data_IF_535430349582
#
_entry.id   IF_535430349582
#
_cell.length_a   1.000
_cell.length_b   1.000
_cell.length_c   1.000
_cell.angle_alpha   90.00
_cell.angle_beta   90.00
_cell.angle_gamma   90.00
#
_symmetry.space_group_name_H-M   'P 1'
#
loop_
_entity.id
_entity.type
_entity.pdbx_description
1 polymer ?
#
# COMPACT_ATOMS: atom_id res chain seq x y z
N UNK A 1 1.91 -7.90 -16.18
CA UNK A 1 1.70 -7.66 -15.26
C UNK A 1 2.97 -7.90 -14.17
N UNK A 2 2.84 -8.94 -14.07
CA UNK A 2 3.94 -10.20 -13.15
C UNK A 2 5.19 -9.00 -12.87
N UNK A 3 6.39 -8.58 -13.83
CA UNK A 3 7.25 -8.12 -14.02
C UNK A 3 7.03 -6.86 -13.23
N UNK A 4 5.89 -6.46 -13.24
CA UNK A 4 5.77 -4.60 -12.97
C UNK A 4 5.53 -5.39 -10.72
N UNK A 5 4.78 -5.95 -11.11
CA UNK A 5 4.33 -6.24 -9.31
C UNK A 5 5.41 -6.54 -8.58
N UNK A 6 6.32 -7.61 -9.49
CA UNK A 6 7.64 -8.07 -8.79
C UNK A 6 9.05 -7.12 -8.56
N UNK A 7 9.39 -5.94 -9.84
CA UNK A 7 10.49 -5.28 -10.23
C UNK A 7 9.95 -3.60 -9.68
N UNK A 8 8.30 -3.64 -10.03
CA UNK A 8 8.54 -1.74 -9.87
C UNK A 8 8.70 -0.78 -11.29
N UNK A 9 8.87 0.33 -11.56
CA UNK A 9 9.08 0.87 -11.77
C UNK A 9 10.82 1.18 -11.73
N UNK A 10 11.66 0.42 -10.94
CA UNK A 10 13.01 0.91 -10.92
C UNK A 10 14.09 0.83 -11.64
N UNK A 11 14.64 1.82 -11.99
CA UNK A 11 16.23 1.47 -13.45
C UNK A 11 16.77 -0.02 -13.44
N UNK A 12 17.14 0.00 -11.94
CA UNK A 12 17.88 -1.67 -11.73
C UNK A 12 16.78 -2.67 -12.21
N UNK A 13 15.57 -2.93 -12.61
CA UNK A 13 14.64 -4.03 -13.15
C UNK A 13 15.92 -4.68 -13.99
N UNK A 14 16.58 -3.89 -14.41
CA UNK A 14 17.59 -4.59 -15.50
C UNK A 14 18.07 -5.35 -14.89
N UNK A 15 19.08 -5.23 -13.51
CA UNK A 15 19.95 -6.41 -12.93
C UNK A 15 19.67 -7.36 -12.00
N UNK A 16 18.42 -8.20 -11.99
CA UNK A 16 18.01 -9.16 -11.53
C UNK A 16 18.38 -9.59 -10.31
N UNK A 17 19.69 -9.93 -10.51
CA UNK A 17 20.44 -10.45 -9.32
C UNK A 17 20.90 -9.10 -8.19
N UNK A 18 21.26 -8.40 -8.83
CA UNK A 18 21.38 -7.49 -7.49
C UNK A 18 20.01 -6.44 -7.09
N UNK A 19 18.88 -6.70 -7.85
CA UNK A 19 17.63 -6.54 -7.73
C UNK A 19 17.26 -6.11 -5.80
N UNK A 20 16.75 -7.00 -5.42
CA UNK A 20 16.93 -6.82 -4.12
C UNK A 20 17.65 -5.96 -3.36
N UNK A 21 18.78 -5.92 -3.39
CA UNK A 21 20.24 -5.07 -2.67
C UNK A 21 19.60 -3.93 -3.02
N UNK A 22 19.83 -3.32 -4.27
CA UNK A 22 19.32 -2.19 -4.92
C UNK A 22 18.23 -1.53 -3.78
N UNK A 23 17.16 -2.44 -4.28
CA UNK A 23 16.30 -1.86 -3.61
C UNK A 23 15.98 -1.57 -1.94
N UNK A 24 16.78 -2.68 -1.33
CA UNK A 24 16.77 -2.54 0.10
C UNK A 24 17.56 -1.02 0.52
N UNK A 25 18.58 -0.75 -0.50
CA UNK A 25 19.82 0.36 -0.31
C UNK A 25 18.63 1.35 -0.56
N UNK A 26 17.95 1.50 -1.53
CA UNK A 26 17.27 2.79 -2.21
C UNK A 26 16.01 3.42 -0.94
N UNK A 27 15.59 2.00 -0.41
CA UNK A 27 14.58 2.11 0.57
C UNK A 27 15.28 2.92 2.48
N UNK A 28 16.58 2.47 2.32
CA UNK A 28 17.62 3.14 3.74
C UNK A 28 18.01 4.32 3.08
N UNK A 29 18.34 5.10 1.89
CA UNK A 29 18.78 5.86 1.52
C UNK A 29 17.22 6.68 1.83
N UNK A 30 16.34 6.59 1.25
CA UNK A 30 14.58 7.28 1.32
C UNK A 30 14.79 7.38 3.34
N UNK A 31 14.77 6.04 3.72
CA UNK A 31 14.24 6.84 5.26
C UNK A 31 15.79 7.82 5.66
N UNK A 32 16.31 7.24 5.05
CA UNK A 32 17.67 8.16 5.72
C UNK A 32 17.44 9.95 5.48
N UNK A 33 17.53 9.88 3.79
CA UNK A 33 17.62 11.61 3.48
C UNK A 33 16.16 12.01 3.86
N UNK A 34 15.08 11.36 3.60
CA UNK A 34 14.06 11.86 3.99
C UNK A 34 13.02 12.15 5.61
N UNK A 35 13.56 11.32 6.31
CA UNK A 35 13.39 11.39 7.25
C UNK A 35 14.05 11.92 8.83
N UNK A 36 15.27 11.85 8.03
CA UNK A 36 16.23 12.55 9.71
C UNK A 36 16.58 13.97 8.83
N UNK A 37 17.22 14.21 7.49
CA UNK A 37 17.67 15.00 7.25
C UNK A 37 16.22 16.64 6.96
N UNK A 38 15.29 16.00 6.08
CA UNK A 38 14.56 16.79 5.51
C UNK A 38 13.10 17.15 6.92
N UNK A 39 12.74 16.03 7.87
CA UNK A 39 11.84 15.74 8.83
C UNK A 39 12.60 16.16 10.02
N UNK A 40 13.97 15.86 10.03
CA UNK A 40 15.27 16.26 11.29
C UNK A 40 14.66 15.66 12.37
N UNK A 41 14.33 13.56 12.35
CA UNK A 41 13.61 12.85 13.02
C UNK A 41 15.32 12.77 13.81
N UNK A 42 15.19 12.03 15.09
CA UNK A 42 16.49 11.51 15.82
C UNK A 42 16.96 10.00 15.02
N UNK A 43 17.91 10.01 15.06
CA UNK A 43 18.53 8.72 14.67
C UNK A 43 18.42 7.13 14.79
N UNK A 44 18.04 7.57 16.41
CA UNK A 44 17.46 6.47 17.05
C UNK A 44 16.14 6.20 16.85
N UNK A 45 15.18 6.98 16.06
CA UNK A 45 14.05 6.45 15.58
C UNK A 45 14.01 5.59 14.58
N UNK A 46 15.22 5.56 13.79
CA UNK A 46 15.44 4.69 12.18
C UNK A 46 15.18 3.55 12.36
N UNK A 47 15.59 2.84 13.17
CA UNK A 47 15.41 1.33 13.72
C UNK A 47 14.12 1.16 14.04
N UNK A 48 13.17 1.89 14.78
CA UNK A 48 12.19 1.42 15.00
C UNK A 48 11.28 1.77 13.35
N UNK A 49 11.36 2.60 12.78
CA UNK A 49 11.08 3.04 11.67
C UNK A 49 10.82 1.59 10.35
N UNK A 50 12.22 1.22 10.56
CA UNK A 50 12.76 -0.02 9.24
C UNK A 50 12.10 -1.28 10.09
N UNK A 51 11.53 -1.42 11.57
CA UNK A 51 11.10 -2.69 12.34
C UNK A 51 9.64 -2.25 11.77
N UNK A 52 9.12 -1.45 11.74
CA UNK A 52 7.69 -1.04 11.30
C UNK A 52 7.54 -1.45 10.00
N UNK A 53 8.51 -0.87 9.19
CA UNK A 53 7.97 -1.13 7.79
C UNK A 53 7.86 -3.11 7.51
N UNK A 54 9.28 -3.56 8.32
CA UNK A 54 9.02 -5.31 8.00
C UNK A 54 7.83 -5.70 8.38
N UNK A 55 7.49 -5.25 9.94
CA UNK A 55 6.46 -5.75 10.35
C UNK A 55 5.02 -5.66 9.60
N UNK A 56 4.89 -4.41 8.73
CA UNK A 56 3.93 -4.31 7.80
C UNK A 56 3.75 -5.36 6.38
N UNK A 57 5.19 -5.76 5.95
CA UNK A 57 5.93 -6.32 4.81
C UNK A 57 5.12 -8.02 5.34
N UNK A 58 4.94 -8.03 6.39
CA UNK A 58 5.15 -9.72 6.60
C UNK A 58 3.58 -10.00 6.98
N UNK A 59 2.63 -8.97 6.46
CA UNK A 59 1.53 -8.87 7.05
C UNK A 59 0.52 -8.87 6.19
N UNK A 60 -0.76 -9.49 5.91
CA UNK A 60 -1.66 -9.40 4.94
C UNK A 60 -2.14 -8.18 5.37
N UNK A 61 -1.99 -7.08 4.08
CA UNK A 61 -2.91 -5.93 3.76
C UNK A 61 -4.16 -5.78 4.27
N UNK A 62 -5.03 -6.06 3.97
CA UNK A 62 -6.59 -6.25 4.16
C UNK A 62 -7.11 -6.61 6.14
N UNK A 63 -5.78 -7.50 6.75
CA UNK A 63 -6.20 -7.33 8.21
C UNK A 63 -6.19 -5.82 8.71
N UNK A 64 -7.44 -5.19 9.42
CA UNK A 64 -7.41 -4.39 10.55
C UNK A 64 -6.23 -4.09 11.35
N UNK A 65 -5.63 -2.80 11.16
CA UNK A 65 -4.23 -2.61 11.76
C UNK A 65 -4.71 -2.73 13.59
N UNK A 66 -4.00 -2.91 13.77
CA UNK A 66 -3.88 -2.84 15.14
C UNK A 66 -2.86 -2.40 15.72
N UNK A 67 -2.54 -1.21 15.62
CA UNK A 67 -2.04 0.07 16.67
C UNK A 67 -1.61 -0.35 17.57
N UNK A 68 -2.13 -1.01 18.52
CA UNK A 68 -1.83 -1.43 20.19
C UNK A 68 -0.70 -2.30 20.10
N UNK A 69 -1.32 -3.65 19.55
CA UNK A 69 -0.41 -4.58 19.13
C UNK A 69 1.08 -3.94 18.68
N UNK A 70 1.29 -3.47 17.44
CA UNK A 70 2.47 -2.64 16.79
C UNK A 70 3.01 -1.57 17.87
N UNK A 71 2.30 -1.15 18.90
CA UNK A 71 3.05 -0.03 19.70
C UNK A 71 3.67 -0.93 20.92
N UNK A 72 3.43 -2.03 20.95
CA UNK A 72 4.22 -2.97 21.89
C UNK A 72 5.18 -3.62 21.00
N UNK A 73 4.89 -4.29 20.13
CA UNK A 73 5.96 -5.17 18.94
C UNK A 73 7.34 -3.99 18.90
N UNK A 74 6.94 -2.54 18.85
CA UNK A 74 7.74 -1.86 18.21
C UNK A 74 8.65 -1.18 19.52
N UNK A 75 7.76 -1.34 21.21
CA UNK A 75 8.08 -1.02 22.25
C UNK A 75 8.07 0.69 22.20
N UNK A 76 6.85 1.50 21.84
CA UNK A 76 6.52 2.65 21.76
C UNK A 76 4.84 2.86 22.01
N UNK A 77 5.03 4.57 21.98
CA UNK A 77 3.26 4.31 21.99
C UNK A 77 2.17 4.22 21.44
N UNK A 78 1.13 4.37 21.29
CA UNK A 78 0.31 4.51 19.94
C UNK A 78 -0.15 5.36 19.13
N UNK A 79 0.57 6.97 19.95
CA UNK A 79 0.16 8.09 19.08
C UNK A 79 1.81 8.05 18.46
N UNK A 80 3.02 7.32 18.95
CA UNK A 80 3.79 7.27 18.17
C UNK A 80 4.04 6.35 17.26
N UNK A 81 3.12 5.57 16.95
CA UNK A 81 2.71 4.63 15.86
C UNK A 81 2.25 5.09 14.38
N UNK A 82 1.49 6.26 14.77
CA UNK A 82 0.56 7.05 13.52
C UNK A 82 1.37 7.95 13.42
N UNK A 83 2.23 8.23 13.82
CA UNK A 83 3.18 9.48 13.41
C UNK A 83 4.64 8.56 13.16
N UNK A 84 4.91 7.67 13.15
CA UNK A 84 5.91 6.91 12.09
C UNK A 84 4.54 6.46 10.56
N UNK A 85 3.55 5.87 10.87
CA UNK A 85 2.93 5.47 9.78
C UNK A 85 2.65 6.65 8.51
N UNK A 86 2.57 8.08 9.46
CA UNK A 86 2.29 9.19 8.21
C UNK A 86 3.84 9.48 7.98
N UNK A 87 5.15 9.48 8.85
CA UNK A 87 6.34 10.03 7.92
C UNK A 87 6.62 8.49 6.93
N UNK A 88 6.22 7.93 7.13
CA UNK A 88 6.14 6.43 5.58
C UNK A 88 5.46 6.95 4.58
N UNK A 89 4.48 7.66 5.02
CA UNK A 89 3.35 8.07 4.24
C UNK A 89 3.74 8.85 3.03
N UNK A 90 4.54 9.88 3.72
CA UNK A 90 5.06 11.28 3.35
C UNK A 90 6.39 10.96 2.34
N UNK A 91 7.23 10.17 3.30
CA UNK A 91 7.94 9.22 2.27
C UNK A 91 8.03 8.14 1.21
N UNK A 92 6.41 7.90 0.99
CA UNK A 92 6.02 7.25 -0.43
C UNK A 92 6.04 5.90 -0.23
N UNK A 93 6.92 5.72 1.47
CA UNK A 93 7.21 3.48 1.51
C UNK A 93 5.71 2.78 1.96
N UNK A 94 4.92 3.52 2.99
CA UNK A 94 3.73 3.01 2.79
C UNK A 94 2.38 4.14 2.76
N UNK A 95 1.18 3.28 2.86
CA UNK A 95 0.16 3.82 2.36
C UNK A 95 -1.06 3.58 3.39
N UNK A 96 -1.36 4.66 3.93
CA UNK A 96 -2.18 4.45 4.88
C UNK A 96 -3.59 4.33 4.00
N UNK A 97 -4.86 3.54 4.70
CA UNK A 97 -5.77 3.84 4.26
C UNK A 97 -6.95 4.11 5.25
N UNK A 98 -7.68 5.01 5.02
CA UNK A 98 -8.66 5.50 6.47
C UNK A 98 -10.23 4.60 5.78
N UNK A 99 -10.66 4.75 7.00
CA UNK A 99 -12.61 5.01 6.58
C UNK A 99 -12.86 6.36 6.15
N UNK A 100 -14.25 5.44 5.07
CA UNK A 100 -14.72 6.82 4.50
C UNK A 100 -15.28 8.04 5.91
N UNK A 101 -15.55 7.42 6.51
CA UNK A 101 -16.03 8.43 8.18
C UNK A 101 -14.63 8.59 9.56
N UNK A 102 -13.58 7.88 8.52
CA UNK A 102 -12.36 8.38 9.84
C UNK A 102 -11.58 10.09 9.21
N UNK A 103 -11.24 10.86 10.11
CA UNK A 103 -10.27 11.86 9.21
C UNK A 103 -8.98 11.11 9.08
N UNK A 104 -7.65 11.77 8.19
CA UNK A 104 -6.73 11.22 7.98
C UNK A 104 -5.73 11.15 9.14
N UNK A 105 -5.75 12.23 9.99
CA UNK A 105 -5.15 12.52 10.96
C UNK A 105 -5.44 11.26 12.32
N UNK A 106 -6.47 10.29 12.00
CA UNK A 106 -6.60 9.74 12.93
C UNK A 106 -6.14 8.04 12.79
N UNK A 107 -6.50 7.28 13.13
CA UNK A 107 -6.40 5.85 12.98
C UNK A 107 -6.46 5.63 11.57
N UNK A 108 -5.35 4.94 10.98
CA UNK A 108 -5.77 4.40 9.64
C UNK A 108 -6.07 2.93 9.96
N UNK A 109 -7.29 2.24 8.72
CA UNK A 109 -8.08 1.02 9.42
C UNK A 109 -6.90 -0.15 8.81
N UNK A 110 -6.67 0.54 7.62
CA UNK A 110 -5.23 -1.06 7.06
C UNK A 110 -3.99 0.05 6.31
N UNK A 111 -3.36 -0.94 6.28
CA UNK A 111 -1.53 0.28 5.87
C UNK A 111 -1.58 -0.51 4.75
N UNK A 112 -1.22 -0.31 3.28
CA UNK A 112 -0.33 -0.77 2.32
C UNK A 112 0.82 -0.62 2.36
N UNK A 113 2.28 -1.44 1.77
CA UNK A 113 3.43 -0.46 1.34
C UNK A 113 3.30 0.11 0.04
N UNK A 114 4.06 1.30 0.03
CA UNK A 114 4.29 2.34 -1.38
C UNK A 114 4.69 1.70 -2.85
N UNK A 115 4.92 0.31 -3.11
CA UNK A 115 5.02 -0.32 -4.13
C UNK A 115 4.94 -1.67 -3.95
N UNK A 116 4.21 -2.35 -4.72
CA UNK A 116 4.29 -4.24 -4.76
C UNK A 116 5.38 -4.74 -4.32
N UNK A 117 6.27 -4.45 -5.35
CA UNK A 117 7.78 -5.16 -4.89
C UNK A 117 8.35 -4.81 -3.77
N UNK A 118 8.16 -4.23 -2.78
CA UNK A 118 8.63 -4.09 -1.03
C UNK A 118 7.85 -5.32 -0.79
N UNK A 119 6.95 -6.03 -0.74
CA UNK A 119 6.28 -6.98 -0.48
C UNK A 119 7.40 -8.06 -0.51
N UNK A 120 8.08 -8.15 -2.08
CA UNK A 120 8.83 -9.58 -2.44
C UNK A 120 10.28 -9.04 -2.02
N UNK A 121 10.78 -7.83 -1.58
CA UNK A 121 12.01 -7.94 -0.82
C UNK A 121 11.71 -8.07 0.68
N UNK A 122 11.55 -7.55 1.38
CA UNK A 122 10.69 -7.32 2.86
C UNK A 122 9.98 -8.72 3.12
N UNK A 123 9.21 -9.31 2.77
CA UNK A 123 8.56 -10.29 3.45
C UNK A 123 8.78 -11.68 2.58
N UNK A 124 8.55 -12.45 3.72
CA UNK A 124 9.21 -13.75 4.20
C UNK A 124 8.45 -14.78 3.30
N UNK A 125 6.99 -14.37 2.68
CA UNK A 125 5.83 -15.02 2.32
C UNK A 125 5.63 -14.22 0.79
N UNK A 126 5.09 -15.07 0.54
CA UNK A 126 4.48 -14.58 -0.76
C UNK A 126 3.19 -13.91 -0.26
N UNK A 127 2.87 -12.36 -0.45
CA UNK A 127 1.88 -11.76 -0.67
C UNK A 127 0.48 -12.06 -1.52
N UNK A 128 -0.48 -12.22 -1.16
CA UNK A 128 -1.76 -12.78 -2.57
C UNK A 128 -1.40 -11.71 -3.19
N UNK A 129 -1.58 -12.31 -4.56
CA UNK A 129 -1.97 -11.64 -5.16
C UNK A 129 -3.30 -10.55 -5.49
N UNK A 130 -3.99 -10.44 -5.45
CA UNK A 130 -5.10 -9.30 -5.48
C UNK A 130 -4.54 -8.32 -4.15
N UNK A 131 -3.72 -8.69 -3.10
CA UNK A 131 -3.01 -7.57 -2.46
C UNK A 131 -1.97 -6.75 -2.92
N UNK A 132 -1.10 -7.39 -4.06
CA UNK A 132 -0.41 -6.72 -5.00
C UNK A 132 -0.92 -5.79 -5.90
N UNK A 133 -2.29 -6.40 -6.01
CA UNK A 133 -2.80 -5.74 -7.32
C UNK A 133 -3.45 -4.24 -6.54
N UNK A 134 -4.21 -4.94 -5.49
CA UNK A 134 -4.76 -3.47 -4.41
C UNK A 134 -3.67 -2.17 -4.47
N UNK A 135 -2.00 -3.10 -3.76
CA UNK A 135 -1.02 -1.66 -3.34
C UNK A 135 -1.06 -1.33 -4.76
N UNK A 136 -0.74 -1.89 -5.61
CA UNK A 136 -0.74 -1.18 -7.12
C UNK A 136 -0.84 -0.08 -7.37
N UNK A 137 -2.73 -0.28 -7.61
CA UNK A 137 -3.60 0.52 -7.86
C UNK A 137 -3.74 1.75 -6.63
N UNK A 138 -3.77 1.35 -5.64
CA UNK A 138 -3.47 2.21 -4.52
C UNK A 138 -2.35 3.50 -4.87
N UNK A 139 -1.19 3.31 -5.45
CA UNK A 139 -0.12 3.99 -5.62
C UNK A 139 -0.16 4.51 -6.43
N UNK A 140 -0.95 4.36 -7.97
CA UNK A 140 -1.07 5.27 -9.00
C UNK A 140 -2.34 6.13 -8.85
N UNK A 141 -3.17 5.65 -7.68
CA UNK A 141 -4.38 6.86 -7.42
C UNK A 141 -4.07 8.25 -6.25
N UNK A 142 -3.05 7.57 -5.48
CA UNK A 142 -2.32 8.36 -4.84
C UNK A 142 -1.65 9.79 -5.30
N UNK A 143 -1.52 9.90 -6.62
CA UNK A 143 -1.08 11.20 -7.19
C UNK A 143 -2.38 12.20 -7.59
N UNK A 144 -3.48 11.74 -7.60
CA UNK A 144 -4.40 12.91 -7.65
C UNK A 144 -6.16 12.14 -6.94
N UNK A 145 -6.19 11.52 -6.53
CA UNK A 145 -7.25 10.37 -5.50
C UNK A 145 -7.14 9.98 -4.80
N UNK A 146 -8.42 10.42 -3.66
CA UNK A 146 -8.40 9.97 -2.74
C UNK A 146 -9.01 8.39 -2.76
N UNK A 147 -8.64 7.10 -1.93
CA UNK A 147 -9.16 5.93 -1.69
C UNK A 147 -8.95 5.85 -0.27
N UNK A 148 -10.62 5.42 0.30
CA UNK A 148 -11.12 5.26 1.63
C UNK A 148 -11.68 4.10 1.78
N UNK A 149 -11.82 3.10 2.88
CA UNK A 149 -12.41 2.04 3.05
C UNK A 149 -14.15 2.00 3.54
N UNK A 150 -14.97 1.76 2.25
CA UNK A 150 -16.65 2.04 2.70
C UNK A 150 -16.63 1.88 3.88
N UNK A 151 -17.95 2.59 4.41
CA UNK A 151 -17.97 2.18 6.03
C UNK A 151 -19.23 1.08 6.11
N UNK A 152 -19.54 0.39 4.85
CA UNK A 152 -20.93 -0.04 4.46
C UNK A 152 -20.26 -1.54 3.99
N UNK A 153 -19.18 -1.46 3.65
CA UNK A 153 -19.36 -3.12 3.50
C UNK A 153 -17.66 -3.64 3.97
N UNK A 154 -17.09 -4.58 3.45
CA UNK A 154 -15.98 -5.56 3.65
C UNK A 154 -14.64 -4.41 3.69
N UNK A 155 -13.66 -5.00 3.97
CA UNK A 155 -12.46 -4.45 3.94
C UNK A 155 -12.08 -4.60 2.26
N UNK A 156 -12.77 -5.04 1.74
CA UNK A 156 -12.34 -5.19 -0.27
C UNK A 156 -13.19 -4.36 -1.01
N UNK A 157 -13.90 -3.49 -0.56
CA UNK A 157 -14.85 -2.31 -0.80
C UNK A 157 -14.40 -1.10 -0.80
N UNK A 158 -13.80 0.02 -1.70
CA UNK A 158 -12.80 0.83 -1.46
C UNK A 158 -14.29 1.97 -1.96
N UNK A 159 -14.23 3.30 -1.46
CA UNK A 159 -14.63 4.70 -2.08
C UNK A 159 -13.33 5.25 -2.64
N UNK A 160 -13.53 5.66 -3.94
CA UNK A 160 -12.44 6.61 -4.60
C UNK A 160 -12.70 7.74 -4.57
N UNK A 161 -12.45 8.95 -4.43
CA UNK A 161 -12.92 10.74 -4.32
C UNK A 161 -15.12 10.29 -4.13
N UNK A 162 -15.07 9.65 -2.99
CA UNK A 162 -16.48 9.58 -2.62
C UNK A 162 -17.07 8.92 -3.06
N UNK A 163 -17.76 9.20 -4.38
CA UNK A 163 -18.98 8.16 -5.30
C UNK A 163 -18.40 7.13 -5.39
N UNK A 164 -17.25 6.26 -5.64
CA UNK A 164 -16.87 5.71 -6.52
C UNK A 164 -16.22 4.30 -5.94
N UNK A 165 -17.56 3.41 -5.57
CA UNK A 165 -17.28 2.19 -5.20
C UNK A 165 -16.19 1.01 -5.98
N UNK A 166 -15.20 1.07 -5.64
CA UNK A 166 -13.96 0.41 -6.05
C UNK A 166 -13.77 -1.21 -5.28
N UNK A 167 -14.14 -2.26 -6.49
CA UNK A 167 -13.22 -3.61 -5.91
C UNK A 167 -12.67 -4.35 -6.70
N UNK A 168 -11.04 -4.42 -6.51
CA UNK A 168 -10.01 -5.27 -6.97
C UNK A 168 -9.83 -6.43 -6.69
N UNK A 169 -9.52 -7.34 -7.61
CA UNK A 169 -9.66 -8.54 -7.56
C UNK A 169 -8.91 -8.94 -9.14
N UNK A 170 -8.36 -10.58 -8.90
CA UNK A 170 -7.37 -11.29 -9.76
C UNK A 170 -8.44 -11.40 -10.97
N UNK A 171 -9.48 -11.69 -10.92
CA UNK A 171 -10.57 -12.02 -11.60
C UNK A 171 -12.04 -11.87 -10.83
N UNK A 172 -13.16 -11.56 -11.85
CA UNK A 172 -14.66 -11.59 -10.96
C UNK A 172 -14.95 -12.91 -9.65
N UNK A 173 -14.73 -12.86 -8.94
CA UNK A 173 -15.45 -14.33 -8.43
C UNK A 173 -17.04 -13.41 -7.66
N UNK A 174 -17.69 -14.43 -8.26
CA UNK A 174 -19.01 -14.51 -7.75
C UNK A 174 -20.33 -13.81 -8.34
N UNK A 175 -20.92 -13.29 -8.18
CA UNK A 175 -21.85 -12.57 -8.52
C UNK A 175 -21.54 -11.12 -9.60
N UNK A 176 -21.94 -10.70 -10.38
CA UNK A 176 -21.42 -9.15 -10.60
C UNK A 176 -22.72 -8.08 -10.22
N UNK A 177 -22.22 -7.14 -9.71
CA UNK A 177 -22.78 -6.31 -8.73
C UNK A 177 -23.08 -5.05 -9.55
N UNK A 178 -24.03 -4.13 -9.83
CA UNK A 178 -23.89 -2.97 -10.82
C UNK A 178 -24.06 -1.79 -9.76
N UNK A 179 -23.94 -2.46 -8.64
CA UNK A 179 -23.04 -0.88 -7.45
C UNK A 179 -22.07 -0.34 -7.27
N UNK A 180 -21.11 -1.26 -7.90
CA UNK A 180 -19.53 -0.77 -7.57
C UNK A 180 -18.87 -0.74 -9.00
N UNK A 181 -18.17 -0.50 -9.55
CA UNK A 181 -16.57 -0.70 -9.97
C UNK A 181 -15.82 -2.11 -9.80
N UNK A 182 -15.37 -2.66 -10.54
CA UNK A 182 -14.66 -3.94 -10.60
C UNK A 182 -13.13 -3.39 -11.48
N UNK A 183 -12.18 -3.62 -10.89
CA UNK A 183 -10.60 -3.61 -11.26
C UNK A 183 -10.15 -4.79 -11.40
N UNK A 184 -9.94 -5.52 -12.59
CA UNK A 184 -9.92 -6.58 -12.80
C UNK A 184 -8.28 -6.93 -13.25
N UNK A 185 -7.78 -7.98 -12.90
CA UNK A 185 -6.24 -7.88 -13.15
C UNK A 185 -6.60 -8.90 -15.11
N UNK A 186 -7.73 -9.66 -15.02
CA UNK A 186 -8.22 -10.53 -16.42
C UNK A 186 -9.34 -10.02 -16.68
N UNK A 187 -9.54 -8.87 -16.28
CA UNK A 187 -10.77 -7.98 -16.57
C UNK A 187 -10.97 -7.25 -18.25
N UNK A 188 -12.42 -7.68 -18.69
CA UNK A 188 -12.28 -7.82 -20.08
C UNK A 188 -12.97 -6.58 -20.30
N UNK A 189 -12.52 -5.57 -21.10
CA UNK A 189 -13.50 -3.84 -21.57
C UNK A 189 -15.18 -3.71 -21.87
N UNK A 190 -15.50 -5.19 -22.36
CA UNK A 190 -16.89 -5.37 -22.78
C UNK A 190 -17.80 -5.43 -21.57
N UNK A 191 -17.08 -5.52 -20.44
CA UNK A 191 -18.30 -5.13 -19.50
C UNK A 191 -18.72 -3.85 -18.71
N UNK A 192 -19.44 -3.60 -18.68
CA UNK A 192 -19.87 -2.20 -18.29
C UNK A 192 -19.66 -2.01 -16.30
N UNK A 193 -18.84 -1.21 -15.73
CA UNK A 193 -18.26 -1.03 -15.22
C UNK A 193 -17.05 -1.64 -14.44
N UNK A 194 -16.50 -2.42 -15.25
CA UNK A 194 -15.28 -3.31 -15.40
C UNK A 194 -14.01 -2.69 -16.01
N UNK A 195 -12.87 -2.02 -15.05
CA UNK A 195 -11.85 -1.56 -15.49
C UNK A 195 -10.28 -3.10 -15.39
N UNK A 196 -9.60 -2.67 -16.29
CA UNK A 196 -8.91 -3.61 -16.46
C UNK A 196 -7.71 -3.01 -15.45
N UNK A 197 -6.83 -3.37 -14.61
CA UNK A 197 -5.73 -3.14 -13.59
C UNK A 197 -4.59 -2.21 -14.41
N UNK A 198 -4.33 -2.81 -15.63
CA UNK A 198 -3.24 -2.17 -15.96
C UNK A 198 -3.59 -0.37 -16.56
N UNK A 199 -4.88 -0.58 -16.58
CA UNK A 199 -5.50 1.15 -17.21
C UNK A 199 -4.82 2.38 -15.75
N UNK A 200 -4.25 1.62 -14.64
CA UNK A 200 -4.58 2.47 -13.87
C UNK A 200 -2.77 2.96 -13.62
N UNK A 201 -1.88 2.35 -14.56
CA UNK A 201 -0.83 2.51 -14.93
C UNK A 201 -0.54 3.68 -15.91
N UNK A 202 -1.52 4.57 -16.32
CA UNK A 202 -1.91 5.80 -16.89
C UNK A 202 -2.24 6.59 -15.99
N UNK A 203 -2.11 6.81 -15.07
CA UNK A 203 -2.69 7.35 -13.98
C UNK A 203 -0.95 8.62 -13.58
N UNK A 204 -1.00 9.64 -14.18
CA UNK A 204 -0.15 10.68 -14.00
C UNK A 204 -0.45 11.54 -13.54
#
# INVERSE_FOLDING_TARGET
>A
MDRYLEYGYYPFHLEPRLYSENLLKTLNMTLEVDLLFIKQLEQRLLHKLRKLIYILAQRPPLQMLNISQLALEIETSRSTIVNYLRYLSDARVARPIYRAEDTEMGKPAIVYLGNPNLYHVLGQEACDRSELLRTFVFNQLSKGHQARISSRSSLALFEVDGPYPLQIEEELAGRYRSDRYYVLERGDLSREKTIPVWLFGFLY
#
